data_IF_246656097030
#
_entry.id   IF_246656097030
#
_cell.length_a   1.000
_cell.length_b   1.000
_cell.length_c   1.000
_cell.angle_alpha   90.00
_cell.angle_beta   90.00
_cell.angle_gamma   90.00
#
_symmetry.space_group_name_H-M   'P 1'
#
loop_
_entity.id
_entity.type
_entity.pdbx_description
1 polymer ?
#
# COMPACT_ATOMS: atom_id res chain seq x y z
N UNK A 1 52.76 36.86 -14.60
CA UNK A 1 52.05 36.81 -15.77
C UNK A 1 51.02 36.30 -16.04
N UNK A 2 49.95 36.32 -16.09
CA UNK A 2 48.65 36.96 -16.94
C UNK A 2 47.95 36.54 -17.71
N UNK A 3 46.87 36.11 -18.06
CA UNK A 3 45.68 36.74 -17.31
C UNK A 3 44.61 35.93 -17.56
N UNK A 4 43.60 36.56 -16.69
CA UNK A 4 42.24 36.67 -17.00
C UNK A 4 41.27 36.78 -18.15
N UNK A 5 40.13 35.74 -18.40
CA UNK A 5 38.92 36.40 -18.39
C UNK A 5 37.87 35.16 -19.49
N UNK A 6 36.80 34.53 -18.57
CA UNK A 6 35.59 34.26 -19.08
C UNK A 6 34.48 35.67 -19.43
N UNK A 7 33.82 35.85 -20.24
CA UNK A 7 32.36 34.89 -19.97
C UNK A 7 31.71 34.77 -21.59
N UNK A 8 30.42 34.13 -21.64
CA UNK A 8 29.35 33.84 -22.93
C UNK A 8 28.69 32.39 -23.17
N UNK A 9 27.78 31.95 -22.05
CA UNK A 9 26.60 31.14 -22.59
C UNK A 9 26.04 31.48 -23.57
N UNK A 10 25.69 30.82 -25.09
CA UNK A 10 24.17 30.44 -25.05
C UNK A 10 23.48 28.77 -25.22
N UNK A 11 22.87 28.25 -24.54
CA UNK A 11 21.62 28.52 -24.18
C UNK A 11 20.90 27.20 -24.78
N UNK A 12 20.19 26.58 -23.45
CA UNK A 12 18.67 25.85 -24.02
C UNK A 12 18.93 24.53 -24.79
N UNK A 13 18.99 23.60 -24.48
CA UNK A 13 18.43 22.17 -25.19
C UNK A 13 17.99 20.94 -24.34
N UNK A 14 17.42 21.26 -23.13
CA UNK A 14 16.61 20.56 -22.66
C UNK A 14 16.01 19.39 -23.15
N UNK A 15 16.71 17.88 -23.32
CA UNK A 15 16.13 16.67 -23.85
C UNK A 15 15.53 16.15 -22.53
N UNK A 16 14.77 16.70 -21.52
CA UNK A 16 14.13 16.01 -20.50
C UNK A 16 13.47 14.60 -21.14
N UNK A 17 14.41 13.34 -21.14
CA UNK A 17 13.51 11.85 -21.61
C UNK A 17 11.86 12.51 -21.20
N UNK A 18 10.92 11.97 -22.38
CA UNK A 18 9.75 12.08 -21.14
C UNK A 18 9.15 11.17 -20.57
N UNK A 19 10.14 9.57 -20.57
CA UNK A 19 9.90 8.59 -19.48
C UNK A 19 10.33 8.83 -18.44
N UNK A 20 11.07 9.64 -17.55
CA UNK A 20 11.67 9.84 -16.44
C UNK A 20 10.31 10.28 -15.71
N UNK A 21 8.74 10.28 -15.92
CA UNK A 21 7.86 10.38 -14.67
C UNK A 21 6.92 8.91 -13.78
N UNK A 22 7.88 8.18 -13.92
CA UNK A 22 7.15 7.42 -12.56
C UNK A 22 6.04 8.12 -12.12
N UNK A 23 5.19 7.45 -12.54
CA UNK A 23 3.90 8.32 -11.85
C UNK A 23 3.85 7.12 -10.09
N UNK A 24 4.46 8.22 -9.11
CA UNK A 24 4.34 7.48 -7.76
C UNK A 24 3.06 8.74 -7.88
N UNK A 25 1.92 8.36 -7.62
CA UNK A 25 1.02 8.97 -7.12
C UNK A 25 -0.63 8.10 -6.67
N UNK A 26 -0.28 7.81 -5.36
CA UNK A 26 -1.46 7.06 -4.51
C UNK A 26 -2.25 6.22 -5.34
N UNK A 27 -1.66 5.04 -5.51
CA UNK A 27 -2.37 3.66 -4.87
C UNK A 27 -3.30 3.58 -3.62
N UNK A 28 -3.52 4.26 -2.60
CA UNK A 28 -3.53 4.34 -1.32
C UNK A 28 -5.18 4.55 -1.06
N UNK A 29 -6.11 4.67 -2.25
CA UNK A 29 -7.45 4.68 -1.85
C UNK A 29 -8.01 3.70 -1.89
N UNK A 30 -8.43 2.81 -0.80
CA UNK A 30 -9.61 2.01 -0.89
C UNK A 30 -10.43 1.92 -2.04
N UNK A 31 -9.83 1.79 -3.02
CA UNK A 31 -10.85 1.91 -4.74
C UNK A 31 -10.21 0.28 -5.36
N UNK A 32 -11.29 -0.14 -6.36
CA UNK A 32 -11.36 -0.75 -7.27
C UNK A 32 -10.04 -0.67 -8.28
N UNK A 33 -9.23 -1.68 -8.47
CA UNK A 33 -7.76 -1.70 -9.50
C UNK A 33 -8.76 -1.10 -10.87
N UNK A 34 -9.96 -1.29 -11.48
CA UNK A 34 -10.79 -0.56 -12.59
C UNK A 34 -11.30 0.64 -12.45
N UNK A 35 -11.41 1.18 -11.16
CA UNK A 35 -11.68 2.40 -10.95
C UNK A 35 -10.51 3.10 -10.65
N UNK A 36 -9.09 2.43 -10.28
CA UNK A 36 -8.12 3.19 -10.17
C UNK A 36 -7.50 3.78 -11.64
N UNK A 37 -7.23 2.23 -12.91
CA UNK A 37 -7.28 2.47 -14.02
C UNK A 37 -8.18 3.44 -15.30
N UNK A 38 -9.27 3.45 -14.32
CA UNK A 38 -10.12 4.79 -15.39
C UNK A 38 -10.01 6.03 -15.08
N UNK A 39 -9.08 6.38 -14.00
CA UNK A 39 -9.17 7.55 -13.80
C UNK A 39 -7.72 8.53 -13.78
N UNK A 40 -6.46 7.16 -14.52
CA UNK A 40 -5.13 7.66 -14.75
C UNK A 40 -4.98 7.86 -16.19
N UNK A 41 -4.35 8.57 -16.92
CA UNK A 41 -3.89 8.64 -18.28
C UNK A 41 -2.88 7.78 -18.55
N UNK A 42 -2.81 6.85 -19.53
CA UNK A 42 -1.53 6.26 -19.77
C UNK A 42 -1.41 5.10 -19.45
N UNK A 43 -2.44 4.37 -18.56
CA UNK A 43 -2.24 3.11 -17.81
C UNK A 43 -2.90 2.26 -18.73
N UNK A 44 -1.90 0.58 -18.74
CA UNK A 44 -2.63 -0.26 -19.37
C UNK A 44 -3.56 -0.82 -18.68
N UNK A 45 -4.99 -1.32 -19.46
CA UNK A 45 -5.99 -1.86 -18.55
C UNK A 45 -5.79 -2.49 -17.93
N UNK A 46 -7.09 -2.96 -17.22
CA UNK A 46 -7.31 -3.17 -15.75
C UNK A 46 -6.93 -4.75 -15.75
N UNK A 47 -7.08 -5.82 -16.47
CA UNK A 47 -6.57 -6.39 -16.57
C UNK A 47 -5.33 -7.00 -17.36
N UNK A 48 -5.01 -6.14 -17.76
CA UNK A 48 -3.48 -5.90 -17.93
C UNK A 48 -2.33 -5.83 -16.64
N UNK A 49 -3.40 -4.63 -16.22
CA UNK A 49 -2.24 -4.54 -14.56
C UNK A 49 -2.29 -5.81 -13.73
N UNK A 50 -3.84 -6.16 -13.53
CA UNK A 50 -4.16 -7.42 -12.81
C UNK A 50 -3.23 -8.31 -13.29
N UNK A 51 -3.35 -8.96 -14.15
CA UNK A 51 -1.93 -9.82 -14.93
C UNK A 51 -0.56 -9.57 -14.62
N UNK A 52 0.04 -8.32 -14.94
CA UNK A 52 1.39 -7.79 -14.11
C UNK A 52 1.59 -8.05 -13.17
N UNK A 53 0.38 -7.84 -12.15
CA UNK A 53 0.72 -7.89 -10.62
C UNK A 53 0.51 -9.46 -10.62
N UNK A 54 -0.34 -9.94 -10.74
CA UNK A 54 -0.08 -11.58 -10.46
C UNK A 54 1.19 -12.26 -10.55
N UNK A 55 1.24 -11.88 -11.98
CA UNK A 55 3.05 -12.45 -12.20
C UNK A 55 4.26 -11.76 -11.55
N UNK A 56 3.79 -11.27 -11.13
CA UNK A 56 4.90 -10.29 -10.85
C UNK A 56 4.86 -10.51 -8.54
N UNK A 57 4.19 -10.91 -8.56
CA UNK A 57 3.93 -10.94 -6.82
C UNK A 57 4.92 -12.08 -6.22
N UNK A 58 5.74 -11.78 -5.55
CA UNK A 58 6.00 -13.26 -4.69
C UNK A 58 5.23 -14.12 -3.85
N UNK A 59 5.56 -14.62 -2.98
CA UNK A 59 4.84 -15.94 -2.44
C UNK A 59 4.32 -15.68 -1.61
N UNK A 60 3.26 -15.65 -0.72
CA UNK A 60 2.49 -14.53 -0.18
C UNK A 60 3.10 -14.39 1.33
N UNK A 61 4.16 -15.16 1.70
CA UNK A 61 4.75 -14.99 3.12
C UNK A 61 5.79 -14.04 2.71
N UNK A 62 6.42 -13.87 1.76
CA UNK A 62 7.42 -13.13 1.34
C UNK A 62 6.59 -11.40 1.18
N UNK A 63 5.75 -11.48 0.51
CA UNK A 63 4.99 -10.47 0.08
C UNK A 63 4.10 -9.66 1.39
N UNK A 64 3.70 -11.10 2.50
CA UNK A 64 3.47 -10.46 3.76
C UNK A 64 4.63 -9.80 4.77
N UNK A 65 5.66 -10.30 4.57
CA UNK A 65 7.16 -9.74 5.53
C UNK A 65 7.37 -8.54 4.71
N UNK A 66 7.42 -8.26 3.19
CA UNK A 66 7.61 -7.09 2.61
C UNK A 66 6.61 -5.58 2.61
N UNK A 67 5.67 -6.02 3.27
CA UNK A 67 4.51 -5.49 3.16
C UNK A 67 4.51 -4.57 4.76
N UNK A 68 4.48 -5.71 6.13
CA UNK A 68 4.41 -5.61 7.02
C UNK A 68 5.51 -4.57 7.24
N UNK A 69 6.79 -4.58 6.57
CA UNK A 69 8.29 -3.59 6.69
C UNK A 69 8.04 -2.48 6.45
N UNK A 70 7.35 -2.15 5.21
CA UNK A 70 7.16 -1.08 4.45
C UNK A 70 6.17 -0.12 5.12
N UNK A 71 4.74 -0.86 5.73
CA UNK A 71 4.23 -0.23 6.44
C UNK A 71 4.90 0.24 7.95
N UNK A 72 4.88 -0.58 8.98
CA UNK A 72 6.56 -0.42 9.63
C UNK A 72 7.33 0.87 9.71
N UNK A 73 7.89 0.89 8.25
CA UNK A 73 8.55 1.71 8.51
C UNK A 73 8.58 3.54 7.87
N UNK A 74 7.26 3.45 7.65
CA UNK A 74 6.76 4.39 7.65
C UNK A 74 6.00 5.42 9.11
N UNK A 75 6.07 4.65 10.20
CA UNK A 75 5.77 4.95 11.24
C UNK A 75 7.06 5.81 11.57
N UNK A 76 6.36 7.00 12.69
CA UNK A 76 7.43 7.77 13.71
C UNK A 76 8.43 7.14 14.15
N UNK A 77 9.22 7.53 14.46
CA UNK A 77 10.40 6.80 15.27
C UNK A 77 9.90 7.44 16.59
N UNK A 78 9.40 7.59 17.45
CA UNK A 78 8.76 7.77 18.58
C UNK A 78 7.86 6.65 19.06
N UNK A 79 7.04 6.85 18.36
CA UNK A 79 6.04 5.28 18.12
C UNK A 79 6.95 3.58 18.18
N UNK A 80 8.08 4.07 17.43
CA UNK A 80 8.76 2.91 17.60
C UNK A 80 9.76 2.42 18.73
N UNK A 81 10.11 3.43 19.12
CA UNK A 81 10.89 3.63 20.50
C UNK A 81 10.34 3.32 21.59
N UNK A 82 8.99 3.70 22.22
CA UNK A 82 8.68 3.46 22.97
C UNK A 82 7.15 2.51 22.86
N UNK A 83 7.11 1.58 24.32
CA UNK A 83 5.86 1.25 24.17
C UNK A 83 4.31 1.74 24.27
N UNK A 84 4.00 1.54 23.54
CA UNK A 84 2.55 2.39 22.80
C UNK A 84 1.18 1.66 23.63
N UNK A 85 0.74 2.51 24.23
CA UNK A 85 -1.10 1.73 24.73
C UNK A 85 -1.61 1.29 23.61
N UNK A 86 -2.19 0.73 23.36
CA UNK A 86 -2.78 0.50 21.93
C UNK A 86 -4.52 -0.90 22.30
N UNK A 87 -5.23 0.07 21.76
CA UNK A 87 -6.79 -0.92 21.97
C UNK A 87 -6.65 -1.73 20.65
N UNK A 88 -7.29 -2.95 20.41
CA UNK A 88 -7.28 -3.52 19.78
C UNK A 88 -8.69 -3.85 19.84
N UNK A 89 -9.24 -4.32 18.24
CA UNK A 89 -10.90 -3.91 18.80
C UNK A 89 -10.76 -5.15 17.24
N UNK A 90 -11.88 -5.85 17.44
CA UNK A 90 -11.91 -7.50 16.40
C UNK A 90 -13.30 -7.04 15.89
N UNK A 91 -13.62 -7.00 14.43
CA UNK A 91 -14.26 -6.43 13.82
C UNK A 91 -15.12 -7.87 12.58
N UNK A 92 -15.87 -8.67 13.24
CA UNK A 92 -16.35 -9.55 12.14
C UNK A 92 -17.13 -9.59 11.29
N UNK A 93 -16.67 -9.67 9.88
CA UNK A 93 -17.52 -9.64 8.67
C UNK A 93 -18.22 -10.96 8.46
N UNK A 94 -19.70 -10.75 8.18
CA UNK A 94 -20.21 -12.11 8.13
C UNK A 94 -19.70 -12.80 6.42
N UNK A 95 -19.36 -14.14 6.49
CA UNK A 95 -18.51 -14.52 5.31
C UNK A 95 -20.03 -16.04 5.06
N UNK A 96 -20.04 -15.62 3.31
CA UNK A 96 -21.60 -16.52 2.93
C UNK A 96 -20.65 -17.28 1.67
N UNK A 97 -19.41 -17.05 1.34
CA UNK A 97 -19.10 -18.00 0.36
C UNK A 97 -18.18 -19.12 0.76
N UNK A 98 -17.72 -20.11 -0.24
CA UNK A 98 -17.38 -21.60 0.35
C UNK A 98 -15.73 -21.08 0.44
N UNK A 99 -15.37 -21.68 1.57
CA UNK A 99 -14.08 -21.32 1.86
C UNK A 99 -12.79 -22.05 1.31
N UNK A 100 -11.92 -21.09 0.85
CA UNK A 100 -11.18 -21.29 -0.36
C UNK A 100 -9.94 -22.36 0.43
N UNK A 101 -10.15 -23.94 -0.08
CA UNK A 101 -9.30 -25.13 0.69
C UNK A 101 -8.61 -25.88 1.56
N UNK A 102 -8.48 -23.85 2.75
CA UNK A 102 -8.05 -23.86 3.92
C UNK A 102 -8.86 -23.03 4.96
N UNK A 103 -9.47 -23.86 5.74
CA UNK A 103 -10.69 -23.28 6.49
C UNK A 103 -9.85 -22.64 7.55
N UNK A 104 -8.58 -22.10 7.88
CA UNK A 104 -7.99 -21.78 9.02
C UNK A 104 -8.18 -20.09 8.81
N UNK A 105 -8.65 -19.84 7.53
CA UNK A 105 -8.67 -18.41 7.50
C UNK A 105 -10.02 -18.07 7.76
N UNK A 106 -11.00 -18.46 8.36
CA UNK A 106 -12.31 -18.57 8.58
C UNK A 106 -12.15 -18.59 10.25
N UNK A 107 -12.59 -17.03 10.74
CA UNK A 107 -13.64 -17.55 12.20
C UNK A 107 -14.60 -17.96 12.20
N UNK A 108 -14.78 -18.59 13.55
CA UNK A 108 -16.13 -19.07 13.95
C UNK A 108 -16.85 -18.62 15.51
N UNK A 109 -18.04 -18.28 15.24
CA UNK A 109 -18.57 -17.51 16.17
C UNK A 109 -20.17 -17.67 16.24
N UNK A 110 -20.63 -16.81 17.16
CA UNK A 110 -22.34 -16.84 17.76
C UNK A 110 -22.69 -16.61 16.31
N UNK A 111 -24.15 -17.18 15.95
CA UNK A 111 -23.86 -17.05 14.79
C UNK A 111 -24.97 -15.13 14.32
N UNK A 112 -24.82 -15.11 13.37
CA UNK A 112 -25.36 -13.25 12.93
C UNK A 112 -25.73 -13.29 11.17
N UNK A 113 -26.09 -12.36 10.67
CA UNK A 113 -26.76 -12.54 9.48
C UNK A 113 -27.59 -14.03 8.83
N UNK A 114 -27.44 -15.17 9.53
CA UNK A 114 -27.60 -16.24 9.09
C UNK A 114 -26.38 -17.37 8.98
N UNK A 115 -25.32 -16.28 9.13
CA UNK A 115 -23.90 -17.67 9.12
C UNK A 115 -23.73 -17.33 10.80
N UNK A 116 -22.57 -18.67 11.07
CA UNK A 116 -21.70 -18.68 11.95
C UNK A 116 -20.01 -18.49 11.28
N UNK A 117 -19.98 -18.09 10.19
CA UNK A 117 -18.56 -18.16 9.62
C UNK A 117 -17.90 -16.44 9.35
N UNK A 118 -17.05 -15.82 9.68
CA UNK A 118 -16.55 -15.02 9.52
C UNK A 118 -15.51 -14.71 9.17
N UNK A 119 -15.01 -13.43 8.46
CA UNK A 119 -13.84 -12.35 8.23
C UNK A 119 -13.57 -11.72 9.33
N UNK A 120 -12.60 -12.23 10.01
CA UNK A 120 -12.05 -11.66 11.27
C UNK A 120 -10.90 -10.64 11.03
N UNK A 121 -11.33 -9.36 11.78
CA UNK A 121 -10.23 -8.20 11.10
C UNK A 121 -10.11 -7.59 12.52
N UNK A 122 -8.77 -7.38 12.49
CA UNK A 122 -7.98 -6.83 13.93
C UNK A 122 -8.18 -5.36 13.19
N UNK A 123 -8.55 -3.95 14.20
CA UNK A 123 -7.94 -2.89 14.13
C UNK A 123 -7.64 -2.21 15.29
N UNK A 124 -6.22 -2.01 14.96
CA UNK A 124 -5.39 -1.12 16.32
C UNK A 124 -5.68 0.05 16.26
N UNK A 125 -5.55 0.90 17.29
CA UNK A 125 -5.53 2.12 17.45
C UNK A 125 -4.59 2.41 18.91
N UNK A 126 -3.94 3.54 18.32
CA UNK A 126 -2.55 3.49 19.57
C UNK A 126 -3.23 5.68 19.55
N UNK A 127 -2.69 5.59 20.78
CA UNK A 127 -2.37 7.14 21.11
C UNK A 127 -1.23 7.43 21.06
N UNK A 128 -1.65 8.60 20.48
CA UNK A 128 -0.39 9.49 19.75
C UNK A 128 -0.01 10.33 20.86
N UNK A 129 0.94 10.17 21.34
CA UNK A 129 1.60 11.22 22.48
C UNK A 129 1.74 12.58 21.59
N UNK A 130 1.07 13.48 21.94
CA UNK A 130 1.23 15.34 21.74
C UNK A 130 2.56 15.69 21.78
N UNK A 131 3.29 16.05 21.18
CA UNK A 131 4.46 16.94 21.47
C UNK A 131 3.89 17.82 22.34
N UNK A 132 4.73 17.82 23.61
CA UNK A 132 4.39 18.89 24.56
C UNK A 132 5.94 20.13 24.28
#
# INVERSE_FOLDING_TARGET
>A
MGHQRAPGTPGAGGRRDPHDRRPRAVAARITSPSDACQRLDNVPSDETARKALLATLPDYATLQRQLNAALAGHLPKTLRKHPQRLAIDLTLIPYHGQPSRDPEGIYRGQAKDGTSHFHAYSSTRGRCPWPR
#
